data_IF_156416026782
#
_entry.id   IF_156416026782
#
_cell.length_a   1.000
_cell.length_b   1.000
_cell.length_c   1.000
_cell.angle_alpha   90.00
_cell.angle_beta   90.00
_cell.angle_gamma   90.00
#
_symmetry.space_group_name_H-M   'P 1'
#
loop_
_entity.id
_entity.type
_entity.pdbx_description
1 polymer ?
#
# COMPACT_ATOMS: atom_id res chain seq x y z
N UNK A 1 2.24 -6.69 -14.43
CA UNK A 1 1.61 -5.91 -13.75
C UNK A 1 1.84 -6.36 -12.05
N UNK A 2 2.48 -5.80 -11.01
CA UNK A 2 2.75 -6.69 -9.82
C UNK A 2 1.56 -6.48 -9.01
N UNK A 3 1.15 -7.75 -8.45
CA UNK A 3 -0.65 -7.72 -7.64
C UNK A 3 0.02 -7.61 -6.34
N UNK A 4 -0.82 -5.96 -5.61
CA UNK A 4 -0.69 -6.87 -3.88
C UNK A 4 -1.80 -6.60 -3.16
N UNK A 5 -1.66 -7.46 -2.26
CA UNK A 5 -2.20 -8.13 -1.20
C UNK A 5 -2.47 -7.23 -0.36
N UNK A 6 -3.32 -6.66 0.12
CA UNK A 6 -4.14 -5.87 1.21
C UNK A 6 -4.62 -6.67 3.33
N UNK A 7 -4.09 -7.09 3.76
CA UNK A 7 -4.89 -7.94 4.62
C UNK A 7 -6.11 -7.49 5.16
N UNK A 8 -6.73 -8.56 5.42
CA UNK A 8 -8.23 -7.94 6.32
C UNK A 8 -7.46 -7.78 7.57
N UNK A 9 -8.76 -6.39 8.03
CA UNK A 9 -8.27 -5.41 8.88
C UNK A 9 -8.39 -5.97 10.47
N UNK A 10 -9.21 -7.20 10.50
CA UNK A 10 -9.42 -8.19 11.39
C UNK A 10 -8.16 -9.59 11.20
N UNK A 11 -7.76 -10.30 12.15
CA UNK A 11 -6.71 -11.39 12.05
C UNK A 11 -8.04 -12.27 12.20
N UNK A 12 -8.08 -13.13 10.71
CA UNK A 12 -8.95 -14.60 10.73
C UNK A 12 -8.24 -15.85 11.14
N UNK A 13 -8.67 -16.74 11.88
CA UNK A 13 -7.82 -17.84 12.43
C UNK A 13 -7.41 -18.35 10.73
N UNK A 14 -5.81 -19.09 11.50
CA UNK A 14 -4.89 -19.59 10.31
C UNK A 14 -4.84 -18.84 9.02
N UNK A 15 -5.38 -17.47 9.02
CA UNK A 15 -4.67 -16.53 8.23
C UNK A 15 -3.26 -16.43 7.63
N UNK A 16 -2.37 -17.08 8.34
CA UNK A 16 -0.98 -16.88 8.17
C UNK A 16 -0.33 -17.92 7.39
N UNK A 17 -1.43 -19.33 7.59
CA UNK A 17 -0.66 -20.53 6.22
C UNK A 17 -1.29 -20.08 5.47
N UNK A 18 -2.58 -19.03 4.64
CA UNK A 18 -3.22 -18.86 3.68
C UNK A 18 -2.27 -18.20 3.00
N UNK A 19 -1.35 -16.84 3.98
CA UNK A 19 -0.27 -16.00 3.17
C UNK A 19 0.66 -16.49 2.85
N UNK A 20 1.26 -17.35 3.89
CA UNK A 20 2.73 -18.15 3.49
C UNK A 20 2.87 -18.86 2.41
N UNK A 21 1.76 -19.49 1.90
CA UNK A 21 1.05 -20.67 0.82
C UNK A 21 1.18 -19.15 -0.21
N UNK A 22 0.33 -18.41 -0.40
CA UNK A 22 0.35 -17.24 -1.22
C UNK A 22 1.84 -16.88 -1.64
N UNK A 23 2.54 -16.64 -0.71
CA UNK A 23 4.07 -15.98 -0.55
C UNK A 23 4.75 -16.98 -1.25
N UNK A 24 4.43 -17.94 -1.10
CA UNK A 24 5.46 -19.48 -1.85
C UNK A 24 4.80 -19.47 -3.24
N UNK A 25 3.90 -19.35 -3.45
CA UNK A 25 3.01 -19.39 -5.20
C UNK A 25 3.88 -18.29 -5.77
N UNK A 26 4.62 -17.37 -5.16
CA UNK A 26 5.15 -16.09 -5.58
C UNK A 26 4.43 -14.66 -5.77
N UNK A 27 3.53 -14.59 -4.98
CA UNK A 27 3.00 -13.23 -4.61
C UNK A 27 3.86 -12.24 -4.19
N UNK A 28 4.39 -11.32 -4.56
CA UNK A 28 5.23 -10.33 -4.78
C UNK A 28 5.03 -9.15 -4.06
N UNK A 29 3.92 -9.13 -3.43
CA UNK A 29 3.81 -7.67 -2.34
C UNK A 29 2.82 -7.79 -1.34
N UNK A 30 2.83 -7.80 -0.13
CA UNK A 30 1.42 -8.09 0.88
C UNK A 30 1.86 -6.32 1.94
N UNK A 31 0.43 -5.78 2.25
CA UNK A 31 0.53 -4.68 2.84
C UNK A 31 -0.53 -5.42 4.10
N UNK A 32 0.44 -5.43 5.19
CA UNK A 32 0.13 -5.53 6.51
C UNK A 32 -0.68 -4.56 7.15
N UNK A 33 -1.79 -4.92 6.97
CA UNK A 33 -2.98 -3.58 7.11
C UNK A 33 -4.17 -4.06 8.69
N UNK A 34 -3.66 -3.88 10.00
CA UNK A 34 -4.17 -4.71 11.31
C UNK A 34 -4.74 -3.39 12.11
N UNK A 35 -5.63 -2.61 11.77
CA UNK A 35 -6.02 -0.94 12.54
C UNK A 35 -6.30 -1.30 13.98
N UNK A 36 -6.02 -0.80 14.55
CA UNK A 36 -6.16 -0.97 16.31
C UNK A 36 -6.09 -2.29 17.07
N UNK A 37 -4.94 -3.31 15.98
CA UNK A 37 -4.00 -4.31 17.21
C UNK A 37 -3.14 -3.14 17.84
N UNK A 38 -2.59 -4.12 18.82
CA UNK A 38 -1.29 -3.63 19.26
C UNK A 38 0.10 -4.00 18.59
N UNK A 39 0.94 -3.23 19.36
CA UNK A 39 2.30 -3.64 18.47
C UNK A 39 2.95 -5.38 19.14
N UNK A 40 2.59 -5.84 20.51
CA UNK A 40 2.44 -7.70 20.40
C UNK A 40 1.65 -7.99 19.70
N UNK A 41 0.55 -7.64 18.55
CA UNK A 41 -0.13 -8.56 17.89
C UNK A 41 0.01 -8.40 17.11
N UNK A 42 0.93 -7.49 16.60
CA UNK A 42 1.65 -7.10 15.35
C UNK A 42 3.05 -7.89 15.34
N UNK A 43 3.62 -7.89 16.34
CA UNK A 43 4.95 -8.74 16.39
C UNK A 43 4.77 -10.34 16.32
N UNK A 44 3.89 -10.64 16.89
CA UNK A 44 3.21 -12.55 17.06
C UNK A 44 3.07 -12.71 15.31
N UNK A 45 1.67 -11.24 15.09
CA UNK A 45 1.43 -11.72 13.55
C UNK A 45 3.11 -11.83 12.66
N UNK A 46 3.71 -11.28 12.38
CA UNK A 46 4.81 -11.18 11.53
C UNK A 46 5.52 -12.16 12.35
N UNK A 47 5.42 -12.64 12.82
CA UNK A 47 6.52 -13.98 13.66
C UNK A 47 5.87 -15.58 12.53
N UNK A 48 4.68 -15.49 12.88
CA UNK A 48 3.82 -16.38 12.06
C UNK A 48 4.42 -16.33 10.08
N UNK A 49 5.35 -15.15 9.77
CA UNK A 49 5.21 -15.36 8.03
C UNK A 49 6.49 -15.69 7.89
N UNK A 50 6.96 -16.53 7.37
CA UNK A 50 8.65 -17.27 7.29
C UNK A 50 9.03 -16.32 6.76
N UNK A 51 10.94 -16.39 6.84
CA UNK A 51 11.82 -15.10 6.94
C UNK A 51 12.33 -15.08 5.73
N UNK A 52 12.21 -15.73 5.08
CA UNK A 52 12.21 -15.87 3.92
C UNK A 52 11.26 -14.87 2.65
N UNK A 53 10.10 -14.67 3.10
CA UNK A 53 9.13 -14.21 2.66
C UNK A 53 8.78 -12.32 3.08
N UNK A 54 9.68 -12.24 4.18
CA UNK A 54 9.27 -10.64 5.25
C UNK A 54 9.91 -9.35 4.45
N UNK A 55 10.80 -10.02 3.28
CA UNK A 55 11.04 -8.76 2.35
C UNK A 55 10.17 -8.34 1.08
N UNK A 56 8.93 -8.97 1.28
CA UNK A 56 7.77 -9.10 0.68
C UNK A 56 6.29 -8.05 1.29
N UNK A 57 6.95 -7.95 2.62
CA UNK A 57 5.61 -7.14 3.61
C UNK A 57 6.25 -5.95 3.73
N UNK A 58 5.13 -4.97 3.59
CA UNK A 58 4.91 -3.66 3.81
C UNK A 58 3.84 -3.46 5.18
N UNK A 59 4.48 -2.47 5.92
CA UNK A 59 3.92 -2.50 7.10
C UNK A 59 2.98 -1.30 7.11
N UNK A 60 1.53 -1.14 7.66
CA UNK A 60 1.08 0.14 7.33
C UNK A 60 0.67 0.91 8.79
N UNK A 61 1.26 0.28 9.92
CA UNK A 61 1.18 0.69 11.67
C UNK A 61 2.33 -0.02 11.99
N UNK A 62 2.88 0.59 13.00
CA UNK A 62 4.33 0.14 14.08
C UNK A 62 5.53 -0.02 12.95
N UNK A 63 6.04 1.18 12.31
CA UNK A 63 6.89 0.76 11.32
C UNK A 63 8.34 1.14 11.66
N UNK A 64 8.91 0.73 13.34
CA UNK A 64 9.56 -0.13 13.98
C UNK A 64 10.08 -1.58 13.77
N UNK A 65 8.57 -2.13 13.70
CA UNK A 65 9.30 -3.52 13.18
C UNK A 65 9.55 -3.94 11.94
N UNK A 66 9.32 -2.73 11.02
CA UNK A 66 10.03 -3.04 9.62
C UNK A 66 11.68 -3.49 9.89
N UNK A 67 12.83 -2.52 10.62
CA UNK A 67 13.81 -2.66 10.83
C UNK A 67 13.91 -4.11 11.21
N UNK A 68 13.29 -4.37 12.40
CA UNK A 68 13.54 -5.60 13.76
C UNK A 68 13.28 -6.87 12.92
N UNK A 69 12.17 -6.80 11.78
CA UNK A 69 11.58 -8.18 11.01
C UNK A 69 12.54 -7.77 9.75
N UNK A 70 13.75 -7.15 9.54
CA UNK A 70 14.44 -7.29 7.83
C UNK A 70 12.79 -7.24 6.70
N UNK A 71 11.76 -6.21 7.31
CA UNK A 71 10.37 -6.39 6.24
C UNK A 71 11.16 -5.52 5.22
N UNK A 72 9.70 -5.51 4.12
CA UNK A 72 9.96 -5.05 2.30
C UNK A 72 9.96 -3.53 2.65
N UNK A 73 9.63 -2.69 3.91
CA UNK A 73 9.25 -1.51 3.85
C UNK A 73 8.26 -0.91 4.66
N UNK A 74 7.55 0.07 4.52
CA UNK A 74 6.50 0.86 5.36
C UNK A 74 5.72 1.97 4.76
N UNK A 75 4.09 2.06 5.10
CA UNK A 75 3.31 2.73 4.21
C UNK A 75 2.88 3.77 5.27
N UNK A 76 2.92 5.25 4.47
CA UNK A 76 2.02 6.40 5.21
C UNK A 76 0.60 6.52 4.48
N UNK A 77 -0.71 6.48 5.46
CA UNK A 77 -1.56 6.90 5.45
C UNK A 77 -1.13 8.45 4.97
N UNK A 78 -1.96 8.93 4.63
CA UNK A 78 -2.24 10.67 4.11
C UNK A 78 -1.64 11.52 5.17
N UNK A 79 -2.42 12.04 6.59
CA UNK A 79 -2.62 11.99 7.64
C UNK A 79 -1.33 11.84 8.66
N UNK A 80 -0.44 10.25 8.07
CA UNK A 80 0.51 10.44 8.43
C UNK A 80 2.15 10.97 7.85
N UNK A 81 1.77 11.62 6.58
CA UNK A 81 3.00 11.82 6.06
C UNK A 81 3.63 12.87 6.52
N UNK A 82 5.43 12.44 6.80
CA UNK A 82 5.79 13.30 7.49
C UNK A 82 5.70 14.92 6.58
N UNK A 83 5.76 15.85 7.61
CA UNK A 83 5.99 17.60 6.59
C UNK A 83 7.52 17.08 6.13
N UNK A 84 8.42 16.41 6.26
CA UNK A 84 9.76 16.83 5.35
C UNK A 84 9.70 15.59 4.60
N UNK A 85 10.64 15.89 3.82
CA UNK A 85 11.28 15.15 2.75
C UNK A 85 11.59 12.97 3.30
N UNK A 86 10.89 12.38 2.98
CA UNK A 86 11.10 10.80 3.40
C UNK A 86 11.76 10.41 2.59
N UNK A 87 12.97 9.76 3.89
CA UNK A 87 13.95 8.76 3.17
C UNK A 87 13.74 7.34 3.89
N UNK A 88 13.68 6.52 2.90
CA UNK A 88 13.38 5.08 3.25
C UNK A 88 14.49 4.83 4.44
N UNK A 89 13.69 4.36 5.16
CA UNK A 89 14.90 3.42 6.56
C UNK A 89 16.06 2.64 6.32
N UNK A 90 16.12 2.17 5.42
CA UNK A 90 17.31 1.09 4.19
C UNK A 90 17.07 1.41 3.17
N UNK A 91 18.20 1.06 2.52
CA UNK A 91 18.23 0.53 0.78
C UNK A 91 17.58 -0.45 0.61
N UNK A 92 17.15 -1.05 1.01
CA UNK A 92 16.06 -2.67 0.74
C UNK A 92 14.64 -2.21 1.28
N UNK A 93 14.97 -1.70 1.65
CA UNK A 93 13.29 -1.44 2.01
C UNK A 93 12.48 0.35 1.71
N UNK A 94 11.35 -0.06 1.22
CA UNK A 94 10.29 0.56 0.21
C UNK A 94 9.22 1.36 1.12
N UNK A 95 9.47 2.98 0.81
CA UNK A 95 8.57 3.65 1.46
C UNK A 95 7.12 3.82 0.38
N UNK A 96 5.80 3.80 0.52
CA UNK A 96 4.88 3.90 0.16
C UNK A 96 3.89 4.71 0.67
N UNK A 97 2.91 5.50 0.29
CA UNK A 97 2.13 6.59 0.07
C UNK A 97 0.96 6.23 0.02
N UNK A 98 -0.41 6.69 0.66
CA UNK A 98 -1.73 6.73 0.23
C UNK A 98 -2.64 8.12 0.09
N UNK A 99 -3.03 8.52 -0.68
CA UNK A 99 -3.52 10.16 -1.41
C UNK A 99 -4.79 9.51 -1.88
N UNK A 100 -5.35 10.37 -1.32
CA UNK A 100 -7.11 10.64 -2.21
C UNK A 100 -7.33 12.00 -3.13
N UNK A 101 -6.10 12.43 -3.13
CA UNK A 101 -6.39 13.82 -4.10
C UNK A 101 -5.54 13.73 -4.95
N UNK A 102 -5.60 13.61 -6.12
CA UNK A 102 -4.35 13.16 -7.45
C UNK A 102 -3.90 13.89 -7.58
N UNK A 103 -3.87 15.61 -7.14
CA UNK A 103 -2.75 16.66 -7.35
C UNK A 103 -1.96 15.86 -6.24
N UNK A 104 -2.10 15.74 -5.04
CA UNK A 104 -1.01 15.21 -4.08
C UNK A 104 0.35 14.53 -4.58
N UNK A 105 -0.09 13.85 -6.00
CA UNK A 105 0.97 12.63 -6.42
C UNK A 105 2.03 13.83 -7.10
N UNK A 106 1.83 14.95 -7.28
CA UNK A 106 2.66 16.26 -7.80
C UNK A 106 3.84 16.32 -6.78
N UNK A 107 3.73 16.17 -5.98
CA UNK A 107 4.39 16.87 -5.09
C UNK A 107 5.59 15.81 -4.51
N UNK A 108 6.54 16.77 -4.53
CA UNK A 108 7.98 15.86 -4.10
C UNK A 108 7.36 15.33 -2.63
N UNK A 109 7.86 14.27 -2.63
CA UNK A 109 7.93 13.51 -0.99
C UNK A 109 9.36 12.98 -0.72
N UNK A 110 10.03 12.58 -0.80
CA UNK A 110 11.44 12.41 -1.37
C UNK A 110 11.49 10.33 -1.75
N UNK A 111 12.14 9.83 -1.32
CA UNK A 111 12.21 8.21 -1.44
C UNK A 111 11.33 7.38 -1.14
N UNK A 112 10.18 8.12 -2.50
CA UNK A 112 9.41 7.14 -2.55
C UNK A 112 8.69 6.21 -3.51
N UNK A 113 8.98 4.92 -3.33
CA UNK A 113 8.81 3.78 -4.37
C UNK A 113 8.10 3.84 -5.27
N UNK A 114 6.59 4.08 -4.58
CA UNK A 114 5.35 3.72 -4.92
C UNK A 114 4.31 4.26 -4.02
N UNK A 115 2.52 4.66 -4.62
CA UNK A 115 1.99 5.57 -4.02
C UNK A 115 0.78 4.26 -4.44
N UNK A 116 -0.59 4.34 -3.62
CA UNK A 116 -1.93 3.98 -3.64
C UNK A 116 -2.62 5.29 -4.00
N UNK A 117 -3.82 5.20 -4.76
CA UNK A 117 -4.54 6.80 -5.08
C UNK A 117 -6.08 5.51 -4.91
N UNK A 118 -7.09 6.44 -3.79
CA UNK A 118 -8.34 5.92 -4.05
C UNK A 118 -9.02 7.28 -3.35
N UNK A 119 -10.33 7.14 -3.42
CA UNK A 119 -11.01 6.24 -4.48
C UNK A 119 -10.64 6.93 -5.98
N UNK A 120 -10.47 5.91 -6.96
CA UNK A 120 -10.87 6.24 -8.59
C UNK A 120 -11.97 5.93 -9.23
N UNK A 121 -13.07 5.10 -8.38
CA UNK A 121 -13.91 5.54 -9.15
C UNK A 121 -15.44 5.41 -7.76
N UNK A 122 -16.20 6.51 -8.30
CA UNK A 122 -17.34 6.30 -6.84
C UNK A 122 -18.34 4.99 -6.71
N UNK A 123 -18.54 4.95 -5.72
CA UNK A 123 -18.59 3.77 -4.58
C UNK A 123 -20.02 2.79 -5.05
N UNK A 124 -20.23 2.39 -6.40
CA UNK A 124 -21.01 1.51 -6.87
C UNK A 124 -22.16 1.15 -5.92
N UNK A 125 -21.48 0.94 -4.27
CA UNK A 125 -22.43 0.33 -3.71
C UNK A 125 -23.03 1.20 -2.20
N UNK A 126 -22.80 2.24 -2.14
CA UNK A 126 -23.00 3.33 -1.13
C UNK A 126 -24.07 4.33 -1.86
N UNK A 127 -25.20 4.40 -2.18
CA UNK A 127 -26.04 5.60 -2.15
C UNK A 127 -26.11 6.15 -1.14
N UNK A 128 -26.07 7.77 -1.52
CA UNK A 128 -25.51 8.44 -1.18
C UNK A 128 -23.95 9.43 -0.83
N UNK A 129 -23.14 8.59 -1.14
CA UNK A 129 -21.67 8.67 -1.15
C UNK A 129 -21.45 9.63 -2.45
N UNK A 130 -21.99 10.88 -2.20
CA UNK A 130 -21.89 11.91 -3.75
C UNK A 130 -20.65 12.38 -4.06
N UNK A 131 -20.58 13.22 -5.23
CA UNK A 131 -19.08 13.05 -5.88
C UNK A 131 -18.24 14.10 -5.38
N UNK A 132 -17.34 13.30 -3.82
CA UNK A 132 -16.35 13.54 -3.34
C UNK A 132 -15.01 13.03 -3.99
N UNK A 133 -15.21 12.03 -5.04
CA UNK A 133 -13.61 11.89 -5.36
C UNK A 133 -13.56 12.68 -6.70
N UNK A 134 -12.17 13.57 -6.06
CA UNK A 134 -11.33 14.08 -7.15
C UNK A 134 -11.23 12.72 -8.48
N UNK A 135 -11.73 11.99 -9.39
CA UNK A 135 -10.98 10.97 -10.48
C UNK A 135 -9.90 11.66 -10.65
N UNK A 136 -8.92 10.79 -10.70
CA UNK A 136 -7.87 11.34 -11.18
C UNK A 136 -7.78 11.26 -12.81
N UNK A 137 -8.03 12.71 -12.88
CA UNK A 137 -7.68 13.15 -14.62
C UNK A 137 -6.37 12.55 -14.87
N UNK A 138 -6.40 12.32 -16.68
CA UNK A 138 -5.56 12.31 -17.47
C UNK A 138 -4.17 12.58 -17.30
N UNK A 139 -4.37 14.19 -17.11
CA UNK A 139 -3.46 14.81 -17.32
C UNK A 139 -2.52 14.84 -16.07
N UNK A 140 -3.18 14.87 -14.75
CA UNK A 140 -2.24 14.76 -13.54
C UNK A 140 -1.34 12.93 -13.68
N UNK A 141 -2.19 12.39 -13.80
CA UNK A 141 -1.28 10.96 -13.81
C UNK A 141 -0.25 10.78 -15.40
N UNK A 142 -0.71 11.57 -16.16
CA UNK A 142 0.47 11.79 -17.22
C UNK A 142 1.65 12.84 -16.82
N UNK A 143 1.69 13.79 -16.06
CA UNK A 143 2.24 14.22 -15.70
C UNK A 143 3.26 13.82 -14.58
N UNK A 144 2.56 12.85 -13.41
CA UNK A 144 3.09 12.21 -12.74
C UNK A 144 4.25 10.75 -13.80
N UNK A 145 3.62 10.18 -14.73
CA UNK A 145 4.64 9.68 -15.17
C UNK A 145 5.33 9.96 -16.08
N UNK A 146 5.72 11.35 -16.40
CA UNK A 146 6.70 11.58 -17.00
C UNK A 146 8.02 12.56 -15.80
N UNK A 147 7.06 12.77 -14.85
CA UNK A 147 8.62 13.69 -13.43
C UNK A 147 9.26 12.18 -13.04
N UNK A 148 8.57 10.72 -13.10
CA UNK A 148 9.57 10.11 -12.17
C UNK A 148 9.80 9.06 -13.76
N UNK A 149 11.06 8.12 -12.74
CA UNK A 149 11.89 7.11 -13.27
C UNK A 149 11.17 5.70 -13.52
N UNK A 150 10.32 5.39 -12.55
CA UNK A 150 9.99 4.43 -11.99
C UNK A 150 8.44 4.54 -10.99
N UNK A 151 7.26 5.67 -11.83
CA UNK A 151 6.08 5.73 -11.69
C UNK A 151 5.35 4.42 -11.04
N UNK A 152 4.74 4.06 -10.19
CA UNK A 152 4.06 3.00 -9.63
C UNK A 152 2.96 3.82 -9.08
N UNK A 153 1.74 3.65 -9.73
CA UNK A 153 0.67 3.94 -8.55
C UNK A 153 -0.31 2.19 -8.50
N UNK A 154 -0.73 2.26 -7.26
CA UNK A 154 -1.31 1.36 -6.96
C UNK A 154 -3.40 1.89 -7.08
N UNK A 155 -4.19 1.50 -8.03
CA UNK A 155 -5.22 1.91 -7.81
C UNK A 155 -6.64 0.48 -7.03
N UNK A 156 -7.21 1.30 -6.36
CA UNK A 156 -7.50 0.71 -5.11
C UNK A 156 -9.08 0.12 -5.51
N UNK A 157 -9.78 -0.62 -5.84
CA UNK A 157 -10.93 -0.75 -6.46
C UNK A 157 -11.98 -1.18 -5.08
N UNK A 158 -12.38 -0.42 -4.22
CA UNK A 158 -13.83 -1.05 -3.66
C UNK A 158 -13.58 -1.86 -2.25
N UNK A 159 -14.25 -2.31 -1.37
CA UNK A 159 -13.98 -3.13 -0.55
C UNK A 159 -13.59 -4.79 -0.72
N UNK A 160 -14.01 -5.08 -1.94
CA UNK A 160 -14.73 -6.82 -2.26
C UNK A 160 -14.16 -7.39 -3.69
N UNK A 161 -12.99 -6.64 -4.10
CA UNK A 161 -12.13 -6.80 -5.24
C UNK A 161 -11.51 -6.53 -6.41
N UNK A 162 -10.59 -6.60 -7.17
CA UNK A 162 -9.92 -6.43 -7.79
C UNK A 162 -10.53 -5.96 -9.21
N UNK A 163 -10.85 -5.29 -10.46
CA UNK A 163 -10.62 -5.12 -11.35
C UNK A 163 -10.23 -4.40 -12.33
N UNK A 164 -9.32 -4.83 -13.42
CA UNK A 164 -8.15 -3.95 -14.39
C UNK A 164 -9.15 -2.84 -14.69
N UNK A 165 -8.47 -1.56 -15.20
CA UNK A 165 -8.39 -1.26 -15.97
C UNK A 165 -7.18 -0.61 -16.79
N UNK A 166 -6.75 -1.07 -17.62
CA UNK A 166 -5.47 -0.52 -18.65
C UNK A 166 -5.66 0.69 -18.67
N UNK A 167 -4.62 1.24 -18.00
CA UNK A 167 -3.97 2.94 -18.40
C UNK A 167 -3.76 2.62 -20.04
N UNK A 168 -4.92 3.78 -20.68
CA UNK A 168 -4.76 4.43 -21.47
C UNK A 168 -3.91 4.23 -22.40
N UNK A 169 -3.83 3.64 -24.06
CA UNK A 169 -2.87 4.04 -24.65
C UNK A 169 -3.11 5.47 -25.57
#
# INVERSE_FOLDING_TARGET
MPIVLITPPVTLPSEHLFLNAMLNLGLPKVHLRKPGQSLEAHDAYIQHISPEYRNRITLHDFHELSQKFCLGGVYYRERQIPGDLITAPSPTQTVSLGFHNPEDLLVDRGDVGYCFLSPIYESISKTGYGPGAKIANREVLSQFVSKRATPSVFFRVGRDGFRRCSAIR
#
